data_IF_247024394037
#
_entry.id   IF_247024394037
#
_cell.length_a   1.000
_cell.length_b   1.000
_cell.length_c   1.000
_cell.angle_alpha   90.00
_cell.angle_beta   90.00
_cell.angle_gamma   90.00
#
_symmetry.space_group_name_H-M   'P 1'
#
loop_
_entity.id
_entity.type
_entity.pdbx_description
1 polymer ?
#
# COMPACT_ATOMS: atom_id res chain seq x y z
N UNK A 1 6.77 38.66 -20.71
CA UNK A 1 7.06 37.56 -20.28
C UNK A 1 7.91 37.60 -19.31
N UNK A 2 7.80 37.18 -18.01
CA UNK A 2 9.21 37.16 -16.92
C UNK A 2 9.94 35.96 -17.18
N UNK A 3 11.03 36.71 -17.07
CA UNK A 3 12.38 34.93 -17.38
C UNK A 3 11.64 33.93 -16.54
N UNK A 4 12.42 32.73 -16.62
CA UNK A 4 12.04 31.99 -15.73
C UNK A 4 13.20 31.51 -14.93
N UNK A 5 12.90 32.39 -13.84
CA UNK A 5 13.77 31.95 -12.67
C UNK A 5 14.08 30.35 -12.34
N UNK A 6 15.12 29.89 -12.34
CA UNK A 6 14.94 28.34 -12.36
C UNK A 6 14.66 28.18 -11.32
N UNK A 7 13.69 27.10 -11.06
CA UNK A 7 12.77 26.93 -10.13
C UNK A 7 13.37 26.45 -8.73
N UNK A 8 14.88 26.63 -8.40
CA UNK A 8 15.58 25.75 -7.05
C UNK A 8 16.60 26.73 -7.31
N UNK A 9 16.64 27.68 -7.39
CA UNK A 9 17.86 28.83 -6.89
C UNK A 9 17.19 29.13 -5.37
N UNK A 10 16.40 29.10 -4.94
CA UNK A 10 16.15 29.44 -3.51
C UNK A 10 16.69 28.03 -2.69
N UNK A 11 16.99 26.66 -3.05
CA UNK A 11 17.20 25.59 -2.39
C UNK A 11 18.67 26.20 -0.94
N UNK A 12 19.43 26.63 -1.54
CA UNK A 12 20.29 26.94 -0.83
C UNK A 12 20.06 27.40 0.38
N UNK A 13 19.02 28.71 0.50
CA UNK A 13 18.80 30.07 1.45
C UNK A 13 17.75 28.63 2.69
N UNK A 14 17.37 27.37 2.28
CA UNK A 14 16.89 26.98 3.40
C UNK A 14 17.57 25.96 4.49
N UNK A 15 17.01 26.41 5.54
CA UNK A 15 17.72 24.96 6.70
C UNK A 15 17.41 23.54 6.47
N UNK A 16 18.72 22.78 6.57
CA UNK A 16 18.77 21.31 6.66
C UNK A 16 17.05 20.63 6.84
N UNK A 17 16.78 20.48 8.11
CA UNK A 17 15.39 20.53 7.99
C UNK A 17 14.41 20.62 7.07
N UNK A 18 14.39 21.71 6.49
CA UNK A 18 13.44 22.24 5.65
C UNK A 18 13.71 21.41 4.71
N UNK A 19 14.99 22.00 4.20
CA UNK A 19 15.50 20.54 3.13
C UNK A 19 15.20 19.24 2.98
N UNK A 20 15.49 18.35 4.68
CA UNK A 20 15.09 16.92 4.70
C UNK A 20 13.13 16.73 4.61
N UNK A 21 12.77 17.76 5.02
CA UNK A 21 11.00 18.02 4.80
C UNK A 21 10.85 18.31 2.87
N UNK A 22 11.07 19.17 2.61
CA UNK A 22 11.17 18.95 1.21
C UNK A 22 11.34 17.44 0.43
N UNK A 23 12.76 17.11 0.65
CA UNK A 23 12.45 15.99 0.61
C UNK A 23 11.89 14.84 0.47
N UNK A 24 11.27 14.61 1.34
CA UNK A 24 10.41 13.81 2.07
C UNK A 24 9.20 14.00 1.21
N UNK A 25 8.63 15.67 1.12
CA UNK A 25 7.45 16.39 0.34
C UNK A 25 7.59 15.47 -1.39
N UNK A 26 8.94 15.45 -1.86
CA UNK A 26 9.13 15.50 -2.93
C UNK A 26 9.37 13.62 -3.52
N UNK A 27 9.76 13.19 -2.41
CA UNK A 27 9.98 11.36 -2.20
C UNK A 27 11.33 11.36 -3.19
N UNK A 28 12.07 12.12 -2.24
CA UNK A 28 13.99 11.56 -2.28
C UNK A 28 14.25 10.84 -1.12
N UNK A 29 15.35 10.80 -0.82
CA UNK A 29 16.10 10.21 0.40
C UNK A 29 16.42 11.79 1.17
N UNK A 30 15.85 11.72 2.41
CA UNK A 30 16.26 12.83 2.88
C UNK A 30 17.48 13.04 4.31
N UNK A 31 18.15 11.66 4.31
CA UNK A 31 19.27 11.75 5.07
C UNK A 31 20.39 12.72 4.02
N UNK A 32 21.37 12.82 4.84
CA UNK A 32 22.62 13.71 4.50
C UNK A 32 23.21 15.01 4.97
N UNK A 33 24.01 15.03 4.14
CA UNK A 33 24.12 16.57 4.50
C UNK A 33 23.60 17.82 3.36
N UNK A 34 24.00 18.91 3.95
CA UNK A 34 23.04 20.37 3.28
C UNK A 34 23.30 20.22 1.33
N UNK A 35 24.80 20.25 1.29
CA UNK A 35 25.03 20.02 -0.12
C UNK A 35 24.12 18.84 -0.87
N UNK A 36 24.82 17.83 -0.41
CA UNK A 36 23.73 16.68 -0.60
C UNK A 36 22.12 16.35 -0.80
N UNK A 37 21.90 16.86 0.04
CA UNK A 37 20.06 17.83 -0.39
C UNK A 37 19.90 17.99 -0.98
N UNK A 38 20.47 19.06 -2.01
CA UNK A 38 20.27 20.42 -2.49
C UNK A 38 20.52 19.68 -3.68
N UNK A 39 21.46 19.06 -3.96
CA UNK A 39 22.01 18.41 -5.55
C UNK A 39 20.84 17.44 -5.99
N UNK A 40 20.36 16.21 -4.88
CA UNK A 40 19.81 15.53 -5.61
C UNK A 40 18.04 16.12 -5.38
N UNK A 41 17.72 17.40 -4.55
CA UNK A 41 16.01 18.33 -5.12
C UNK A 41 16.33 18.59 -6.57
N UNK A 42 17.36 19.01 -6.69
CA UNK A 42 17.56 19.68 -7.92
C UNK A 42 17.38 18.66 -9.24
N UNK A 43 18.38 17.62 -9.07
CA UNK A 43 18.31 16.65 -10.18
C UNK A 43 16.52 16.09 -10.07
N UNK A 44 15.93 16.27 -9.28
CA UNK A 44 14.02 15.95 -9.33
C UNK A 44 13.32 17.10 -9.41
N UNK A 45 13.88 18.11 -9.32
CA UNK A 45 12.94 19.23 -9.35
C UNK A 45 13.41 19.89 -11.06
N UNK A 46 14.69 19.97 -11.67
CA UNK A 46 14.61 20.08 -13.00
C UNK A 46 13.60 19.02 -13.86
N UNK A 47 12.51 19.89 -14.54
CA UNK A 47 12.07 19.70 -15.91
C UNK A 47 12.54 19.70 -16.77
N UNK A 48 13.80 19.59 -17.45
CA UNK A 48 14.49 19.57 -18.63
C UNK A 48 14.07 18.13 -19.57
N UNK A 49 13.72 18.20 -20.75
CA UNK A 49 13.27 17.20 -21.32
C UNK A 49 14.53 16.45 -21.67
N UNK A 50 15.11 15.64 -20.95
CA UNK A 50 16.35 14.92 -21.10
C UNK A 50 15.96 13.76 -22.30
N UNK A 51 16.65 14.32 -23.18
CA UNK A 51 17.02 13.46 -24.41
C UNK A 51 17.15 11.85 -23.97
N UNK A 52 16.64 11.39 -24.48
CA UNK A 52 16.61 9.50 -24.04
C UNK A 52 17.90 9.40 -24.24
N UNK A 53 18.97 9.50 -23.45
CA UNK A 53 20.37 8.87 -23.15
C UNK A 53 20.01 7.45 -22.11
N UNK A 54 20.48 6.00 -23.20
CA UNK A 54 20.67 5.22 -22.70
C UNK A 54 21.24 4.83 -21.65
N UNK A 55 21.16 5.08 -20.40
CA UNK A 55 21.72 5.05 -19.15
C UNK A 55 20.49 4.84 -18.01
N UNK A 56 20.99 3.57 -17.32
CA UNK A 56 19.82 2.98 -16.57
C UNK A 56 19.71 3.56 -15.33
N UNK A 57 19.06 4.85 -15.13
CA UNK A 57 19.18 5.36 -14.11
C UNK A 57 17.60 6.44 -14.40
N UNK A 58 16.66 5.40 -15.05
CA UNK A 58 15.01 6.26 -15.91
C UNK A 58 13.98 5.75 -14.54
N UNK A 59 14.43 5.58 -12.96
CA UNK A 59 13.69 5.54 -11.82
C UNK A 59 12.81 6.73 -11.73
N UNK A 60 12.51 7.79 -12.19
CA UNK A 60 12.09 9.15 -11.74
C UNK A 60 11.03 9.96 -12.96
N UNK A 61 10.67 9.27 -14.16
CA UNK A 61 9.75 9.94 -15.08
C UNK A 61 8.53 10.48 -14.57
N UNK A 62 8.12 11.89 -14.80
CA UNK A 62 7.40 12.77 -14.25
C UNK A 62 5.78 12.40 -15.11
N UNK A 63 4.76 12.31 -14.46
CA UNK A 63 3.80 11.50 -15.25
C UNK A 63 3.51 12.98 -16.67
N UNK A 64 3.30 12.08 -17.84
CA UNK A 64 2.81 13.17 -19.03
C UNK A 64 1.27 13.67 -18.99
N UNK A 65 1.30 14.96 -19.23
CA UNK A 65 -0.23 15.71 -19.20
C UNK A 65 -0.58 15.56 -20.60
N UNK A 66 -0.28 14.93 -21.27
CA UNK A 66 -0.71 14.62 -22.65
C UNK A 66 -1.13 13.22 -22.64
N UNK A 67 -1.19 11.97 -21.61
CA UNK A 67 -1.75 10.81 -21.63
C UNK A 67 -2.22 10.59 -20.47
N UNK A 68 -3.07 9.42 -20.51
CA UNK A 68 -3.56 9.17 -18.75
C UNK A 68 -2.06 8.34 -18.14
N UNK A 69 -2.30 8.51 -16.98
CA UNK A 69 -0.96 7.93 -16.15
C UNK A 69 -2.08 6.51 -16.03
N UNK A 70 -1.30 5.33 -16.04
CA UNK A 70 -1.70 4.41 -15.30
C UNK A 70 -0.36 3.90 -14.08
N UNK A 71 -1.05 3.54 -13.13
CA UNK A 71 0.00 3.48 -11.74
C UNK A 71 -0.21 1.86 -11.37
N UNK A 72 0.23 0.86 -11.83
CA UNK A 72 0.42 -0.45 -10.90
C UNK A 72 1.27 -0.19 -9.56
N UNK A 73 0.98 -0.18 -8.08
CA UNK A 73 1.63 -0.32 -7.09
C UNK A 73 1.49 -1.70 -6.45
N UNK A 74 2.99 -2.23 -6.30
CA UNK A 74 2.68 -3.93 -5.60
C UNK A 74 3.52 -3.78 -4.62
N UNK A 75 2.50 -4.14 -2.99
CA UNK A 75 2.97 -4.38 -2.08
C UNK A 75 3.36 -5.95 -1.60
N UNK A 76 5.20 -6.17 -1.65
CA UNK A 76 5.44 -7.28 -1.73
C UNK A 76 5.45 -8.25 -0.49
N UNK A 77 4.94 -9.61 -1.04
CA UNK A 77 4.79 -10.93 -0.33
C UNK A 77 4.89 -11.74 -1.35
N UNK A 78 4.87 -12.88 -0.27
CA UNK A 78 4.60 -14.78 -1.00
C UNK A 78 3.33 -15.21 -1.07
N UNK A 79 2.77 -14.83 0.16
CA UNK A 79 1.75 -15.31 1.03
C UNK A 79 0.03 -14.22 0.85
N UNK A 80 0.95 -13.02 0.92
CA UNK A 80 0.15 -11.48 1.20
C UNK A 80 0.38 -10.78 -0.22
N UNK A 81 0.98 -10.41 -1.60
CA UNK A 81 1.12 -9.79 -2.13
C UNK A 81 -0.23 -9.46 -2.80
N UNK A 82 -0.15 -7.90 -2.36
CA UNK A 82 -1.43 -6.91 -2.54
C UNK A 82 -0.84 -6.19 -3.63
N UNK A 83 -1.67 -5.82 -4.73
CA UNK A 83 -1.37 -4.04 -5.90
C UNK A 83 -2.74 -3.42 -5.84
N UNK A 84 -2.87 -2.28 -6.20
CA UNK A 84 -3.51 -1.07 -6.52
C UNK A 84 -3.21 -0.90 -7.84
N UNK A 85 -4.23 -0.63 -8.71
CA UNK A 85 -4.43 0.22 -9.50
C UNK A 85 -4.63 2.00 -10.11
N UNK A 86 -4.13 2.47 -10.26
CA UNK A 86 -4.82 3.84 -10.04
C UNK A 86 -4.75 4.56 -11.37
N UNK A 87 -5.91 5.24 -12.05
CA UNK A 87 -5.42 5.91 -13.69
C UNK A 87 -6.06 7.52 -12.81
N UNK A 88 -4.39 8.37 -13.23
CA UNK A 88 -4.69 9.39 -13.82
C UNK A 88 -4.86 10.02 -15.04
N UNK A 89 -6.66 10.44 -15.35
CA UNK A 89 -7.17 10.94 -16.62
C UNK A 89 -5.84 11.72 -17.00
N UNK A 90 -6.16 12.31 -18.51
CA UNK A 90 -5.23 13.17 -19.24
C UNK A 90 -5.76 14.77 -19.45
N UNK A 91 -4.71 15.53 -19.75
CA UNK A 91 -4.99 17.15 -19.55
C UNK A 91 -5.86 17.53 -18.69
N UNK A 92 -6.51 18.03 -18.79
CA UNK A 92 -8.04 19.11 -17.86
C UNK A 92 -8.92 18.15 -17.11
N UNK A 93 -8.85 16.89 -17.86
CA UNK A 93 -9.89 15.77 -16.98
C UNK A 93 -9.09 15.32 -15.62
N UNK A 94 -7.57 15.23 -15.82
CA UNK A 94 -6.93 15.05 -14.60
C UNK A 94 -5.93 15.80 -13.81
N UNK A 95 -6.63 17.37 -13.94
CA UNK A 95 -6.01 18.51 -13.45
C UNK A 95 -7.02 19.45 -13.07
N UNK A 96 -6.78 19.80 -11.92
CA UNK A 96 -7.59 21.24 -11.22
C UNK A 96 -7.20 22.58 -12.52
N UNK A 97 -8.08 23.31 -12.41
CA UNK A 97 -7.80 24.42 -13.38
C UNK A 97 -6.54 25.22 -12.63
N UNK A 98 -5.86 25.13 -11.52
CA UNK A 98 -4.82 25.23 -11.30
C UNK A 98 -3.51 24.25 -11.05
N UNK A 99 -4.27 23.36 -11.98
CA UNK A 99 -3.08 22.32 -12.60
C UNK A 99 -2.71 21.35 -11.72
N UNK A 100 -3.06 21.07 -10.33
CA UNK A 100 -3.02 19.88 -9.11
C UNK A 100 -3.34 18.82 -10.19
N UNK A 101 -3.50 17.65 -9.46
CA UNK A 101 -3.67 16.64 -9.83
C UNK A 101 -5.20 16.44 -9.53
N UNK A 102 -6.34 15.84 -10.22
CA UNK A 102 -7.71 15.94 -9.73
C UNK A 102 -7.73 14.10 -8.98
N UNK A 103 -8.01 14.07 -8.48
CA UNK A 103 -8.42 12.20 -7.46
C UNK A 103 -8.62 11.20 -8.44
N UNK A 104 -7.49 10.79 -8.35
CA UNK A 104 -7.26 9.45 -9.12
C UNK A 104 -8.03 8.51 -9.43
N UNK A 105 -8.41 7.94 -10.33
CA UNK A 105 -9.67 6.19 -10.26
C UNK A 105 -8.79 5.14 -9.79
N UNK A 106 -9.10 4.34 -8.83
CA UNK A 106 -9.17 3.60 -7.90
C UNK A 106 -9.73 2.03 -9.37
N UNK A 107 -8.89 1.40 -10.47
CA UNK A 107 -9.15 0.49 -11.22
C UNK A 107 -9.42 -0.72 -10.26
N UNK A 108 -8.57 -0.95 -9.43
CA UNK A 108 -8.58 -2.36 -9.57
C UNK A 108 -7.50 -2.35 -7.86
N UNK A 109 -7.82 -3.38 -6.71
CA UNK A 109 -7.81 -2.91 -5.94
C UNK A 109 -7.42 -4.82 -4.96
N UNK A 110 -6.27 -5.63 -4.76
CA UNK A 110 -6.37 -7.11 -4.63
C UNK A 110 -5.49 -7.65 -3.62
N UNK A 111 -5.60 -8.68 -3.23
CA UNK A 111 -4.49 -8.94 -2.29
C UNK A 111 -4.84 -10.86 -3.13
N UNK A 112 -3.47 -10.82 -3.45
CA UNK A 112 -2.82 -12.60 -4.25
C UNK A 112 -1.98 -13.69 -3.50
N UNK A 113 -1.92 -14.27 -3.48
CA UNK A 113 -1.20 -15.52 -2.98
C UNK A 113 -0.40 -16.39 -4.40
N UNK A 114 1.12 -16.05 -3.97
CA UNK A 114 1.97 -16.36 -5.60
C UNK A 114 2.02 -18.09 -5.56
N UNK A 115 1.78 -18.98 -5.09
CA UNK A 115 1.56 -20.12 -5.14
C UNK A 115 0.41 -20.82 -6.09
N UNK A 116 -0.56 -19.83 -5.96
CA UNK A 116 -1.91 -20.22 -6.76
C UNK A 116 -2.04 -19.87 -8.48
N UNK A 117 -0.72 -19.26 -8.50
CA UNK A 117 -1.02 -18.71 -9.91
C UNK A 117 -0.38 -19.74 -10.59
N UNK A 118 0.55 -21.33 -10.33
CA UNK A 118 0.73 -22.31 -10.99
C UNK A 118 -0.44 -23.33 -11.12
N UNK A 119 -1.32 -23.25 -9.76
CA UNK A 119 -1.94 -24.14 -10.30
C UNK A 119 -3.14 -24.19 -10.90
N UNK A 120 -3.69 -22.73 -11.75
CA UNK A 120 -4.31 -22.45 -12.87
C UNK A 120 -3.58 -22.81 -14.26
N UNK A 121 -2.15 -22.91 -14.28
CA UNK A 121 -1.76 -22.93 -15.65
C UNK A 121 -1.67 -24.28 -15.96
N UNK A 122 -2.26 -25.13 -15.34
CA UNK A 122 -2.90 -26.52 -15.42
C UNK A 122 -4.03 -26.64 -16.73
N UNK A 123 -4.27 -25.68 -16.59
CA UNK A 123 -6.22 -25.21 -16.94
C UNK A 123 -6.00 -24.56 -18.57
N UNK A 124 -4.92 -24.31 -19.36
CA UNK A 124 -4.59 -23.66 -20.49
C UNK A 124 -5.22 -22.31 -20.44
N UNK A 125 -6.01 -21.49 -19.81
CA UNK A 125 -6.82 -20.46 -19.17
C UNK A 125 -5.12 -19.48 -19.25
N UNK A 126 -4.77 -18.54 -20.47
CA UNK A 126 -3.67 -17.81 -20.41
C UNK A 126 -4.05 -16.54 -19.63
N UNK A 127 -5.63 -16.32 -18.95
CA UNK A 127 -6.28 -15.10 -17.72
C UNK A 127 -5.97 -15.71 -16.30
N UNK A 128 -5.17 -15.41 -15.72
CA UNK A 128 -4.73 -14.90 -14.31
C UNK A 128 -6.15 -14.61 -14.00
N UNK A 129 -6.70 -15.53 -13.73
CA UNK A 129 -8.21 -15.45 -12.72
C UNK A 129 -7.76 -15.07 -11.56
N UNK A 130 -7.57 -13.65 -10.79
CA UNK A 130 -7.44 -13.33 -9.90
C UNK A 130 -8.31 -13.52 -8.72
N UNK A 131 -8.63 -14.79 -8.95
CA UNK A 131 -9.21 -15.00 -7.50
C UNK A 131 -7.97 -15.09 -6.19
N UNK A 132 -9.26 -14.23 -5.40
CA UNK A 132 -8.64 -13.75 -3.94
C UNK A 132 -7.82 -14.71 -3.13
N UNK A 133 -6.66 -14.55 -2.40
CA UNK A 133 -5.74 -15.14 -1.71
C UNK A 133 -7.09 -15.77 -1.06
N UNK A 134 -6.27 -17.60 -0.32
CA UNK A 134 -7.03 -18.07 0.47
C UNK A 134 -7.79 -17.54 1.83
N UNK A 135 -7.13 -16.54 2.16
CA UNK A 135 -7.54 -15.50 3.36
C UNK A 135 -8.59 -14.73 3.02
N UNK A 136 -9.09 -14.46 2.20
CA UNK A 136 -10.04 -13.64 1.61
C UNK A 136 -11.55 -14.20 1.25
N UNK A 137 -11.14 -15.91 1.14
CA UNK A 137 -12.61 -16.28 0.45
C UNK A 137 -13.61 -16.64 1.81
N UNK A 138 -14.82 -16.32 1.54
CA UNK A 138 -16.07 -16.78 2.51
C UNK A 138 -15.65 -18.05 3.52
N UNK A 139 -15.50 -17.85 4.51
CA UNK A 139 -15.22 -18.68 5.36
C UNK A 139 -16.90 -20.01 5.78
N UNK A 140 -17.32 -20.77 4.96
CA UNK A 140 -18.12 -21.83 5.55
C UNK A 140 -18.02 -22.23 7.17
N UNK A 141 -18.61 -21.56 8.19
CA UNK A 141 -18.19 -22.04 9.58
C UNK A 141 -18.43 -23.32 9.41
N UNK A 142 -17.35 -24.08 9.83
CA UNK A 142 -17.85 -25.80 10.36
C UNK A 142 -17.56 -25.58 11.56
N UNK A 143 -18.96 -25.87 12.60
CA UNK A 143 -19.04 -25.56 13.77
C UNK A 143 -18.04 -26.46 14.54
N UNK A 144 -17.07 -25.72 15.46
CA UNK A 144 -16.60 -26.54 16.54
C UNK A 144 -17.33 -27.21 17.43
N UNK A 145 -17.36 -28.65 17.33
CA UNK A 145 -17.44 -29.69 18.00
C UNK A 145 -17.65 -29.70 18.93
N UNK A 146 -17.97 -29.22 20.41
CA UNK A 146 -17.46 -29.68 21.38
C UNK A 146 -16.39 -31.07 21.99
N UNK A 147 -14.89 -30.68 21.87
CA UNK A 147 -14.14 -31.62 22.99
C UNK A 147 -14.88 -32.15 24.23
N UNK A 148 -15.55 -32.93 24.45
CA UNK A 148 -15.86 -34.05 26.04
C UNK A 148 -14.75 -35.14 25.88
N UNK A 149 -14.30 -35.04 27.00
CA UNK A 149 -13.03 -36.00 27.33
C UNK A 149 -14.06 -36.99 28.52
N UNK A 150 -13.42 -38.27 27.94
CA UNK A 150 -13.61 -39.36 28.50
C UNK A 150 -12.60 -40.55 28.44
N UNK A 151 -11.92 -41.18 29.01
CA UNK A 151 -11.12 -42.74 29.17
C UNK A 151 -11.99 -43.33 29.28
N UNK A 152 -11.62 -44.54 28.64
CA UNK A 152 -12.07 -46.15 29.36
C UNK A 152 -11.96 -47.39 27.74
N UNK A 153 -10.74 -47.32 27.49
CA UNK A 153 -10.47 -49.39 27.14
C UNK A 153 -10.84 -50.33 26.16
N UNK A 154 -10.22 -50.86 25.36
CA UNK A 154 -10.28 -50.96 23.92
C UNK A 154 -11.11 -52.34 23.78
N UNK A 155 -11.54 -52.36 22.91
CA UNK A 155 -12.02 -53.61 22.30
C UNK A 155 -11.75 -53.84 20.59
N UNK A 156 -11.01 -54.65 19.92
CA UNK A 156 -11.20 -55.17 19.14
C UNK A 156 -12.07 -55.54 17.74
N UNK A 157 -11.70 -55.35 16.81
CA UNK A 157 -13.16 -55.43 15.44
C UNK A 157 -12.86 -54.78 14.19
N UNK A 158 -12.19 -55.03 13.18
CA UNK A 158 -12.55 -54.66 11.72
C UNK A 158 -12.53 -53.37 11.61
N UNK A 159 -11.22 -53.15 10.69
CA UNK A 159 -11.03 -51.57 9.88
C UNK A 159 -10.96 -52.00 8.51
N UNK A 160 -12.36 -52.07 8.02
CA UNK A 160 -13.34 -51.55 6.63
C UNK A 160 -12.25 -49.93 6.41
N UNK A 161 -11.23 -50.29 5.42
CA UNK A 161 -10.32 -49.31 5.10
C UNK A 161 -11.34 -47.69 3.99
N UNK A 162 -12.04 -46.92 5.10
CA UNK A 162 -12.27 -45.42 4.34
C UNK A 162 -11.37 -44.77 4.75
N UNK A 163 -10.60 -44.82 3.17
CA UNK A 163 -9.48 -43.88 3.80
C UNK A 163 -9.92 -42.57 3.21
N UNK A 164 -9.84 -41.72 4.01
CA UNK A 164 -10.23 -40.42 4.00
C UNK A 164 -9.20 -39.77 3.35
N UNK A 165 -8.58 -39.93 2.08
CA UNK A 165 -7.53 -38.25 1.78
C UNK A 165 -7.70 -37.33 2.64
N UNK A 166 -6.50 -36.69 3.37
CA UNK A 166 -6.64 -35.85 4.07
C UNK A 166 -5.43 -35.28 2.74
N UNK A 167 -6.01 -34.42 2.03
CA UNK A 167 -5.36 -33.62 1.17
C UNK A 167 -4.48 -33.11 1.65
N UNK A 168 -3.27 -33.55 1.82
CA UNK A 168 -2.04 -32.84 2.01
C UNK A 168 -1.94 -31.62 1.01
N UNK A 169 -2.09 -30.68 1.94
CA UNK A 169 -1.16 -28.98 1.46
C UNK A 169 -0.23 -29.33 1.08
N UNK A 170 -0.18 -29.69 -0.36
CA UNK A 170 1.79 -29.50 -0.81
C UNK A 170 2.17 -28.62 0.14
N UNK A 171 3.85 -28.95 0.09
CA UNK A 171 4.76 -28.36 1.24
C UNK A 171 5.03 -27.00 0.52
N UNK A 172 4.77 -25.28 0.24
CA UNK A 172 5.01 -24.17 -0.33
C UNK A 172 6.29 -24.91 -0.77
N UNK A 173 6.95 -25.07 -2.03
CA UNK A 173 8.03 -24.97 -2.87
C UNK A 173 8.36 -23.06 -3.05
N UNK A 174 9.46 -22.87 -2.45
CA UNK A 174 10.61 -21.75 -2.61
C UNK A 174 11.91 -21.96 -3.64
N UNK A 175 11.38 -22.93 -4.58
CA UNK A 175 12.52 -23.20 -5.60
C UNK A 175 13.08 -21.78 -6.67
N UNK A 176 14.10 -21.55 -7.26
CA UNK A 176 13.79 -20.86 -8.07
C UNK A 176 13.40 -20.78 -9.15
N UNK A 177 13.33 -21.51 -9.94
CA UNK A 177 12.55 -21.78 -10.98
C UNK A 177 10.83 -21.63 -10.95
N UNK A 178 10.10 -22.02 -9.52
CA UNK A 178 9.28 -21.92 -9.36
C UNK A 178 8.48 -20.06 -9.38
N UNK A 179 9.60 -19.30 -8.97
CA UNK A 179 9.71 -18.24 -8.51
C UNK A 179 9.87 -17.53 -9.62
N UNK A 180 10.28 -17.65 -10.44
CA UNK A 180 10.44 -17.54 -12.06
C UNK A 180 9.15 -17.35 -13.00
N UNK A 181 8.90 -18.57 -12.86
CA UNK A 181 7.39 -18.80 -12.98
C UNK A 181 5.97 -17.92 -12.92
N UNK A 182 6.47 -18.41 -11.71
CA UNK A 182 5.14 -16.83 -10.65
C UNK A 182 5.34 -15.40 -11.23
N UNK A 183 6.78 -15.05 -11.19
CA UNK A 183 7.14 -13.87 -11.86
C UNK A 183 6.50 -13.08 -12.85
N UNK A 184 6.61 -14.47 -13.88
CA UNK A 184 6.59 -14.14 -15.53
C UNK A 184 4.76 -14.08 -15.52
N UNK A 185 4.46 -14.95 -14.92
CA UNK A 185 2.97 -15.27 -15.30
C UNK A 185 2.27 -13.98 -14.68
N UNK A 186 2.55 -13.54 -13.23
CA UNK A 186 1.75 -12.39 -12.33
C UNK A 186 2.15 -10.96 -13.56
N UNK A 187 3.80 -10.78 -13.50
CA UNK A 187 3.75 -9.43 -14.39
C UNK A 187 2.74 -9.41 -15.84
N UNK A 188 3.14 -10.30 -16.55
CA UNK A 188 2.74 -10.57 -18.01
C UNK A 188 0.96 -10.62 -17.85
N UNK A 189 0.34 -10.97 -17.06
CA UNK A 189 -1.06 -10.46 -16.73
C UNK A 189 -1.13 -8.91 -16.09
N UNK A 190 -0.91 -8.91 -15.69
CA UNK A 190 -1.03 -7.42 -14.76
C UNK A 190 -0.68 -6.44 -15.71
N UNK A 191 0.41 -6.68 -16.48
CA UNK A 191 0.51 -5.71 -17.84
C UNK A 191 -0.10 -6.06 -19.12
N UNK A 192 -1.16 -6.68 -19.65
CA UNK A 192 -1.88 -7.03 -20.53
C UNK A 192 -3.11 -6.34 -19.99
N UNK A 193 -3.51 -6.78 -18.51
CA UNK A 193 -4.90 -6.30 -17.86
C UNK A 193 -5.06 -5.04 -17.66
N UNK A 194 -3.72 -4.42 -17.40
CA UNK A 194 -4.12 -2.97 -16.65
C UNK A 194 -3.33 -2.07 -17.24
N UNK A 195 -2.21 -2.66 -18.35
CA UNK A 195 -1.43 -1.69 -19.25
C UNK A 195 -0.69 -0.75 -18.51
N UNK A 196 -0.29 -0.91 -17.41
CA UNK A 196 0.32 0.42 -16.63
C UNK A 196 1.68 1.23 -17.38
N UNK A 197 1.63 2.30 -17.45
CA UNK A 197 2.69 3.27 -17.52
C UNK A 197 3.86 3.49 -16.23
N UNK A 198 3.44 3.26 -15.35
CA UNK A 198 4.19 2.87 -13.76
C UNK A 198 4.10 2.08 -13.35
N UNK A 199 4.64 1.52 -13.08
CA UNK A 199 4.89 0.06 -11.94
C UNK A 199 6.38 0.52 -10.73
N UNK A 200 5.13 0.56 -9.54
CA UNK A 200 5.90 0.69 -8.20
C UNK A 200 5.85 -0.66 -7.36
N UNK A 201 6.98 -0.84 -7.04
CA UNK A 201 7.50 -1.94 -6.02
C UNK A 201 7.96 -1.97 -5.05
N UNK A 202 7.23 -1.99 -3.83
CA UNK A 202 7.69 -2.61 -2.49
C UNK A 202 9.42 -2.53 -2.39
N UNK A 203 10.30 -2.11 -1.96
CA UNK A 203 11.31 -2.31 -2.40
C UNK A 203 11.39 -3.40 -0.39
N UNK A 204 12.05 -4.38 -0.52
CA UNK A 204 12.49 -5.50 0.42
C UNK A 204 13.57 -5.15 1.79
N UNK A 205 12.76 -5.14 2.76
CA UNK A 205 13.96 -4.25 3.53
C UNK A 205 15.04 -5.34 4.48
N UNK A 206 16.29 -5.09 4.02
CA UNK A 206 16.38 -5.98 5.46
C UNK A 206 16.36 -5.97 6.70
N UNK A 207 16.80 -6.87 7.60
CA UNK A 207 15.98 -6.96 8.75
C UNK A 207 17.10 -7.32 9.63
N UNK A 208 17.95 -6.67 10.31
CA UNK A 208 18.91 -7.08 11.75
C UNK A 208 18.31 -7.52 12.99
N UNK A 209 18.19 -8.07 13.72
CA UNK A 209 17.74 -8.31 15.07
C UNK A 209 16.25 -9.13 15.10
N UNK A 210 16.51 -10.28 14.42
CA UNK A 210 15.22 -11.43 14.16
C UNK A 210 15.76 -12.39 14.20
N UNK A 211 14.65 -13.37 14.57
CA UNK A 211 15.04 -14.80 14.40
C UNK A 211 15.44 -15.38 12.79
N UNK A 212 16.15 -16.57 12.76
CA UNK A 212 16.44 -17.36 11.56
C UNK A 212 15.10 -16.99 10.07
N UNK A 213 14.44 -17.38 10.79
CA UNK A 213 12.82 -17.23 10.16
C UNK A 213 12.86 -15.66 9.19
N UNK A 214 12.88 -15.22 10.03
CA UNK A 214 12.98 -13.36 9.22
C UNK A 214 13.88 -13.12 8.53
N UNK A 215 15.37 -14.00 8.70
CA UNK A 215 16.10 -13.94 7.53
C UNK A 215 15.44 -14.46 6.70
N UNK A 216 15.12 -15.79 6.35
CA UNK A 216 14.23 -16.84 5.40
C UNK A 216 13.51 -16.14 4.64
N UNK A 217 12.43 -15.51 5.47
CA UNK A 217 11.75 -14.49 5.05
C UNK A 217 12.47 -13.40 3.72
N UNK A 218 12.79 -12.92 4.15
CA UNK A 218 13.03 -11.76 3.78
C UNK A 218 14.14 -11.81 2.37
N UNK A 219 14.38 -12.73 2.32
CA UNK A 219 15.43 -13.64 1.80
C UNK A 219 14.88 -13.82 0.49
N UNK A 220 13.40 -14.90 0.88
CA UNK A 220 12.71 -15.63 -0.30
C UNK A 220 11.74 -14.15 -0.72
N UNK A 221 11.46 -12.97 0.00
CA UNK A 221 10.89 -11.89 -0.70
C UNK A 221 11.68 -11.38 -1.85
N UNK A 222 13.00 -11.19 -1.06
CA UNK A 222 13.99 -10.23 -1.90
C UNK A 222 14.33 -11.34 -3.14
N UNK A 223 14.36 -12.54 -2.70
CA UNK A 223 15.01 -13.00 -4.56
C UNK A 223 13.45 -12.82 -5.48
N UNK A 224 12.26 -13.10 -4.97
CA UNK A 224 10.88 -12.69 -5.84
C UNK A 224 11.02 -11.56 -6.13
N UNK A 225 11.45 -10.30 -5.80
CA UNK A 225 11.69 -8.91 -5.77
C UNK A 225 12.41 -8.46 -6.68
N UNK A 226 13.89 -9.54 -7.01
CA UNK A 226 14.24 -9.60 -8.25
C UNK A 226 14.04 -10.48 -9.28
N UNK A 227 13.41 -11.27 -9.24
CA UNK A 227 12.35 -11.88 -10.41
C UNK A 227 11.49 -10.55 -10.81
N UNK A 228 10.95 -10.37 -10.50
CA UNK A 228 9.79 -9.01 -10.54
C UNK A 228 10.97 -8.48 -11.77
N UNK A 229 11.75 -7.60 -11.36
CA UNK A 229 12.78 -6.64 -12.19
C UNK A 229 13.26 -7.20 -13.57
N UNK A 230 13.94 -8.42 -13.37
CA UNK A 230 14.19 -9.28 -14.27
C UNK A 230 13.42 -9.18 -15.24
N UNK A 231 11.99 -10.17 -14.70
CA UNK A 231 11.08 -10.40 -16.08
C UNK A 231 10.72 -9.00 -15.94
N UNK A 232 10.53 -7.90 -15.69
CA UNK A 232 9.61 -6.78 -16.38
C UNK A 232 11.30 -5.94 -17.78
N UNK A 233 12.00 -6.10 -17.22
CA UNK A 233 13.36 -5.96 -17.92
C UNK A 233 13.51 -6.47 -19.36
N UNK A 234 13.11 -7.91 -19.11
CA UNK A 234 13.68 -8.90 -20.04
C UNK A 234 12.10 -8.65 -21.34
N UNK A 235 11.06 -8.45 -20.10
CA UNK A 235 9.56 -8.18 -21.15
C UNK A 235 9.83 -6.62 -21.77
N UNK A 236 10.04 -5.67 -21.11
CA UNK A 236 10.64 -4.34 -21.90
C UNK A 236 11.67 -4.69 -22.98
N UNK A 237 12.73 -5.01 -23.21
CA UNK A 237 13.80 -6.05 -24.28
C UNK A 237 12.98 -5.94 -25.35
N UNK A 238 12.41 -7.28 -25.11
CA UNK A 238 11.53 -8.18 -26.02
C UNK A 238 10.30 -7.45 -26.88
N UNK A 239 9.68 -6.78 -26.13
CA UNK A 239 8.24 -6.66 -26.39
C UNK A 239 8.34 -5.14 -26.59
N UNK A 240 8.48 -4.82 -27.59
CA UNK A 240 8.72 -2.93 -28.15
C UNK A 240 7.29 -2.42 -28.06
N UNK A 241 7.09 -1.17 -28.44
CA UNK A 241 5.55 -0.41 -28.23
C UNK A 241 5.83 0.04 -26.65
N UNK A 242 4.54 0.06 -26.17
CA UNK A 242 3.97 0.75 -24.83
C UNK A 242 5.02 0.37 -24.00
N UNK A 243 4.91 -1.17 -23.82
CA UNK A 243 5.59 -1.60 -23.11
C UNK A 243 7.32 -1.56 -22.50
N UNK A 244 7.64 -0.78 -23.57
CA UNK A 244 9.64 -0.55 -23.35
C UNK A 244 9.71 0.62 -22.98
N UNK A 245 8.28 1.47 -22.61
CA UNK A 245 8.44 2.92 -21.55
C UNK A 245 7.69 2.67 -20.55
N UNK A 246 7.47 1.25 -20.09
CA UNK A 246 7.01 1.64 -18.42
C UNK A 246 8.20 1.79 -17.83
N UNK A 247 8.02 2.87 -16.89
CA UNK A 247 9.08 3.10 -15.66
C UNK A 247 8.42 2.23 -14.52
N UNK A 248 9.85 1.62 -13.99
CA UNK A 248 9.55 1.17 -13.18
C UNK A 248 10.54 1.17 -11.84
N UNK A 249 9.55 1.74 -10.75
CA UNK A 249 10.20 2.31 -9.36
C UNK A 249 10.57 1.87 -8.50
N UNK A 250 11.44 1.24 -7.73
CA UNK A 250 11.29 0.24 -6.16
C UNK A 250 10.80 1.96 -5.01
N UNK A 251 9.98 1.56 -4.51
CA UNK A 251 10.02 2.62 -3.50
C UNK A 251 9.91 1.59 -2.24
N UNK A 252 10.74 2.83 -1.37
CA UNK A 252 11.14 2.71 -0.26
C UNK A 252 9.94 2.88 0.75
N UNK A 253 9.52 1.60 1.83
CA UNK A 253 8.36 1.77 2.52
C UNK A 253 8.61 2.77 3.70
N UNK A 254 9.89 2.93 4.21
CA UNK A 254 10.54 4.13 5.03
C UNK A 254 10.12 5.47 4.69
N UNK A 255 9.98 6.12 3.57
CA UNK A 255 9.90 7.12 2.52
C UNK A 255 8.36 7.33 2.24
N UNK A 256 7.76 6.38 2.08
CA UNK A 256 6.23 6.44 2.68
C UNK A 256 5.69 6.66 4.08
N UNK A 257 6.38 5.46 5.04
CA UNK A 257 5.66 6.13 6.14
C UNK A 257 6.17 7.52 6.80
N UNK A 258 7.17 8.14 6.35
CA UNK A 258 7.69 9.39 6.78
C UNK A 258 6.97 10.57 6.17
N UNK A 259 6.11 10.43 5.23
CA UNK A 259 5.03 11.08 4.24
C UNK A 259 4.05 11.49 4.95
N UNK A 260 3.61 10.17 5.78
CA UNK A 260 2.07 10.65 6.47
C UNK A 260 2.13 10.55 8.27
N UNK A 261 3.37 10.97 8.27
CA UNK A 261 3.70 11.07 9.84
C UNK A 261 4.05 12.55 10.31
N UNK A 262 3.14 13.04 11.06
CA UNK A 262 3.27 14.49 11.23
C UNK A 262 5.01 14.53 12.11
N UNK A 263 4.82 15.69 11.63
CA UNK A 263 6.27 16.22 12.38
C UNK A 263 6.55 15.89 13.82
N UNK A 264 5.63 15.83 14.93
CA UNK A 264 5.43 15.80 16.20
C UNK A 264 5.54 13.86 16.40
N UNK A 265 5.29 13.23 15.68
CA UNK A 265 5.48 11.75 15.23
C UNK A 265 6.48 11.17 14.92
N UNK A 266 7.39 12.73 14.62
CA UNK A 266 8.84 12.39 13.84
C UNK A 266 9.91 13.08 15.06
N UNK A 267 9.66 14.04 15.79
CA UNK A 267 10.22 14.25 16.74
C UNK A 267 10.77 13.78 18.05
N UNK A 268 10.31 12.53 18.24
CA UNK A 268 10.25 11.78 19.26
C UNK A 268 11.72 11.25 18.69
N UNK A 269 12.54 11.33 18.07
CA UNK A 269 13.56 11.15 17.56
C UNK A 269 15.01 11.90 17.81
N UNK A 270 14.63 12.99 17.51
CA UNK A 270 15.88 13.94 17.40
C UNK A 270 16.10 15.03 18.45
N UNK A 271 15.59 15.31 19.76
CA UNK A 271 15.94 16.21 20.52
C UNK A 271 17.20 15.83 21.24
N UNK A 272 18.37 16.12 20.73
CA UNK A 272 19.74 16.03 21.35
C UNK A 272 19.84 17.37 21.65
N UNK A 273 20.03 18.22 22.87
CA UNK A 273 20.87 19.52 23.50
C UNK A 273 19.75 20.75 23.75
N UNK A 274 19.77 20.87 24.62
CA UNK A 274 20.18 21.01 25.97
C UNK A 274 19.25 22.21 27.10
N UNK A 275 18.57 22.09 27.89
CA UNK A 275 18.63 22.90 29.04
C UNK A 275 18.81 22.02 30.47
N UNK A 276 19.11 23.05 31.01
CA UNK A 276 19.48 21.87 32.74
C UNK A 276 18.18 22.28 33.40
N UNK A 277 17.98 20.80 33.70
CA UNK A 277 17.00 20.49 35.20
C UNK A 277 16.88 19.22 35.61
N UNK A 278 16.96 18.66 36.40
CA UNK A 278 17.20 17.07 36.68
C UNK A 278 16.04 17.14 37.34
N UNK A 279 14.84 16.23 36.61
CA UNK A 279 13.50 15.55 36.95
C UNK A 279 13.52 14.56 35.90
N UNK A 280 13.54 13.29 36.72
CA UNK A 280 13.66 12.14 35.21
C UNK A 280 13.35 12.44 34.24
N UNK A 281 14.15 11.98 32.98
CA UNK A 281 13.55 12.15 31.55
C UNK A 281 13.69 10.36 31.47
N UNK A 282 12.44 10.60 31.04
CA UNK A 282 11.58 9.69 30.29
C UNK A 282 12.10 9.83 28.74
N UNK A 283 13.09 9.33 28.08
CA UNK A 283 13.40 9.26 26.76
C UNK A 283 11.89 8.98 25.72
N UNK A 284 11.62 10.32 24.82
CA UNK A 284 10.59 9.50 23.92
C UNK A 284 10.47 8.26 23.37
N UNK A 285 9.57 7.26 23.41
CA UNK A 285 9.72 5.71 23.10
C UNK A 285 9.27 6.30 21.59
N UNK A 286 10.20 5.08 20.58
CA UNK A 286 9.98 5.26 19.48
C UNK A 286 8.70 4.59 19.15
N UNK A 287 7.80 5.30 18.02
CA UNK A 287 6.80 4.66 17.81
C UNK A 287 6.15 3.38 17.67
N UNK A 288 5.69 2.46 18.54
CA UNK A 288 5.20 1.18 17.89
C UNK A 288 4.98 0.73 16.39
N UNK A 289 5.68 -0.64 16.01
CA UNK A 289 4.98 -1.04 14.65
C UNK A 289 3.30 -0.89 14.59
N UNK A 290 2.79 -1.06 15.74
CA UNK A 290 1.65 -1.69 15.49
C UNK A 290 0.48 -0.45 15.45
N UNK A 291 0.81 1.00 15.88
CA UNK A 291 0.62 2.22 16.00
C UNK A 291 0.93 2.97 14.41
N UNK A 292 2.10 2.21 13.75
CA UNK A 292 2.63 2.84 12.64
C UNK A 292 1.56 2.28 11.03
N UNK A 293 1.24 0.60 11.66
CA UNK A 293 0.60 -0.27 10.63
C UNK A 293 -0.78 0.51 10.71
N UNK A 294 -1.25 0.74 11.94
CA UNK A 294 -2.92 1.40 12.29
C UNK A 294 -2.87 3.03 11.68
N UNK A 295 -2.17 3.41 11.72
CA UNK A 295 -2.39 5.34 11.19
C UNK A 295 -2.42 4.68 9.54
N UNK A 296 -1.70 3.60 9.05
CA UNK A 296 -2.34 3.87 7.67
C UNK A 296 -3.42 2.78 6.79
N UNK A 297 -3.69 1.96 8.12
CA UNK A 297 -5.33 1.63 7.57
C UNK A 297 -6.38 2.85 8.04
N UNK A 298 -5.83 3.78 8.81
CA UNK A 298 -6.78 4.40 9.41
C UNK A 298 -6.75 5.27 8.54
N UNK A 299 -5.81 5.88 7.66
CA UNK A 299 -5.63 6.78 6.66
C UNK A 299 -6.40 6.70 5.49
N UNK A 300 -6.27 5.32 5.11
CA UNK A 300 -7.15 4.13 3.56
C UNK A 300 -8.64 4.16 4.43
N UNK A 301 -8.51 4.13 5.26
CA UNK A 301 -9.77 3.66 5.31
C UNK A 301 -10.84 5.46 5.36
N UNK A 302 -10.16 6.58 5.95
CA UNK A 302 -10.67 7.89 5.76
C UNK A 302 -10.80 8.26 4.59
N UNK A 303 -10.08 7.83 3.85
CA UNK A 303 -10.17 8.15 1.99
C UNK A 303 -11.00 7.58 1.50
N UNK A 304 -11.43 6.07 1.24
CA UNK A 304 -12.31 5.32 1.47
C UNK A 304 -13.81 5.80 1.17
N UNK A 305 -13.78 6.22 3.30
CA UNK A 305 -15.59 6.47 3.72
C UNK A 305 -15.90 7.53 3.00
N UNK A 306 -14.81 8.81 3.03
CA UNK A 306 -15.41 10.30 2.57
C UNK A 306 -15.81 9.99 1.12
N UNK A 307 -15.18 9.18 0.17
CA UNK A 307 -15.52 8.80 -1.28
C UNK A 307 -16.81 7.86 -1.46
N UNK A 308 -16.93 7.46 -0.79
CA UNK A 308 -18.56 6.26 -0.70
C UNK A 308 -19.98 7.07 -0.09
N UNK A 309 -19.32 8.37 0.09
CA UNK A 309 -20.82 8.98 0.95
C UNK A 309 -20.88 8.67 2.39
N UNK A 310 -20.24 8.14 3.26
CA UNK A 310 -20.44 7.88 4.22
C UNK A 310 -20.54 8.72 5.67
N UNK A 311 -20.51 10.14 5.49
CA UNK A 311 -20.78 11.21 6.57
C UNK A 311 -19.77 11.81 6.80
N UNK A 312 -18.31 11.44 6.42
CA UNK A 312 -16.55 12.21 6.80
C UNK A 312 -17.08 13.34 5.15
N UNK A 313 -16.98 14.61 6.04
CA UNK A 313 -16.90 15.77 5.22
C UNK A 313 -15.51 16.14 4.41
N UNK A 314 -15.47 16.48 3.28
CA UNK A 314 -14.22 16.82 2.70
C UNK A 314 -13.29 17.40 3.52
N UNK A 315 -13.51 18.06 4.45
CA UNK A 315 -12.65 18.74 5.39
C UNK A 315 -11.83 17.98 6.07
N UNK A 316 -11.82 16.64 5.98
CA UNK A 316 -10.94 15.59 7.30
C UNK A 316 -9.98 15.22 6.41
N UNK A 317 -9.99 15.54 4.75
CA UNK A 317 -8.62 14.49 4.29
C UNK A 317 -7.18 16.01 4.01
N UNK A 318 -7.53 17.23 4.61
CA UNK A 318 -5.94 17.62 4.45
C UNK A 318 -6.04 18.26 2.88
N UNK A 319 -4.81 18.86 3.08
CA UNK A 319 -4.32 19.60 1.77
C UNK A 319 -3.60 18.06 0.66
N UNK A 320 -4.36 16.65 0.82
CA UNK A 320 -4.25 15.56 0.04
C UNK A 320 -5.06 14.90 -0.97
N UNK A 321 -4.36 14.11 -2.35
CA UNK A 321 -5.36 14.05 -3.32
C UNK A 321 -6.42 12.90 -2.39
N UNK A 322 -7.59 13.42 -3.16
CA UNK A 322 -8.74 12.37 -3.22
C UNK A 322 -8.79 10.86 -3.53
N UNK A 323 -9.83 10.09 -3.92
CA UNK A 323 -9.78 9.40 -4.39
C UNK A 323 -11.19 8.89 -5.40
N UNK A 324 -11.31 8.52 -6.64
CA UNK A 324 -12.69 8.09 -7.50
C UNK A 324 -12.70 6.95 -7.37
N UNK A 325 -13.81 5.87 -7.30
CA UNK A 325 -13.90 4.19 -8.01
C UNK A 325 -13.89 4.26 -8.97
N UNK A 326 -13.34 3.16 -10.06
CA UNK A 326 -13.73 2.72 -11.05
C UNK A 326 -14.67 2.09 -11.09
N UNK A 327 -15.14 1.31 -11.66
CA UNK A 327 -16.61 0.38 -12.43
C UNK A 327 -16.30 -0.92 -11.80
N UNK A 328 -15.10 -1.39 -11.63
CA UNK A 328 -14.70 -2.71 -11.28
C UNK A 328 -15.61 -3.51 -9.80
N UNK A 329 -16.57 -4.01 -10.65
CA UNK A 329 -17.58 -4.75 -9.22
C UNK A 329 -16.74 -5.42 -8.14
N UNK A 330 -15.64 -6.11 -8.51
CA UNK A 330 -14.83 -7.05 -7.49
C UNK A 330 -13.75 -5.94 -6.25
N UNK A 331 -13.31 -4.97 -6.89
CA UNK A 331 -12.91 -3.50 -6.55
C UNK A 331 -14.00 -3.42 -5.69
N UNK A 332 -15.01 -2.83 -6.06
CA UNK A 332 -16.15 -2.27 -4.77
C UNK A 332 -16.32 -3.48 -3.44
N UNK A 333 -16.29 -4.82 -4.03
CA UNK A 333 -16.48 -5.50 -2.93
C UNK A 333 -15.40 -5.73 -1.84
N UNK A 334 -14.26 -5.51 -2.36
CA UNK A 334 -12.89 -5.22 -1.43
C UNK A 334 -12.88 -4.20 -0.55
N UNK A 335 -13.70 -2.96 -1.53
CA UNK A 335 -13.62 -1.20 -0.63
C UNK A 335 -14.94 -1.84 0.67
N UNK A 336 -15.78 -2.79 -0.02
CA UNK A 336 -16.97 -2.34 1.40
C UNK A 336 -16.16 -3.49 2.08
N UNK A 337 -15.96 -4.68 2.27
CA UNK A 337 -14.93 -5.76 3.11
C UNK A 337 -14.10 -4.88 3.92
N UNK A 338 -13.13 -3.76 3.10
CA UNK A 338 -12.35 -3.46 3.76
C UNK A 338 -13.17 -2.24 5.32
N UNK A 339 -14.04 -1.25 4.46
CA UNK A 339 -14.86 -0.33 5.62
C UNK A 339 -15.38 -0.72 6.67
N UNK A 340 -15.77 -2.19 6.70
CA UNK A 340 -16.72 -3.09 7.09
C UNK A 340 -15.86 -3.56 7.93
N UNK A 341 -15.05 -3.84 7.88
CA UNK A 341 -13.57 -4.35 8.94
C UNK A 341 -12.93 -3.10 9.58
N UNK A 342 -12.55 -2.38 9.16
CA UNK A 342 -12.04 -0.82 9.47
C UNK A 342 -13.58 -0.02 10.55
N UNK A 343 -14.76 0.01 10.24
CA UNK A 343 -15.33 0.27 11.18
C UNK A 343 -15.98 -0.37 11.99
N UNK A 344 -15.49 -2.05 11.55
CA UNK A 344 -15.91 -2.74 13.48
C UNK A 344 -14.46 -2.58 14.56
N UNK A 345 -13.44 -1.80 13.29
CA UNK A 345 -12.77 -1.83 15.17
C UNK A 345 -12.23 -0.02 15.31
N UNK A 346 -12.67 0.42 14.89
CA UNK A 346 -12.98 1.58 15.33
C UNK A 346 -14.53 1.80 16.38
N UNK A 347 -15.27 1.29 16.35
CA UNK A 347 -16.55 1.34 17.27
C UNK A 347 -16.45 0.26 18.63
N UNK A 348 -15.63 -0.59 18.19
CA UNK A 348 -15.13 -0.96 19.79
C UNK A 348 -14.25 -0.45 20.61
N UNK A 349 -13.38 0.83 20.02
CA UNK A 349 -12.56 1.64 20.47
C UNK A 349 -13.40 2.99 21.65
N UNK A 350 -14.77 3.03 20.91
CA UNK A 350 -15.62 4.11 21.76
C UNK A 350 -16.01 3.31 22.78
N UNK A 351 -16.07 2.27 23.06
CA UNK A 351 -17.61 1.48 23.89
C UNK A 351 -16.87 1.14 25.37
N UNK A 352 -15.23 1.72 25.98
CA UNK A 352 -15.01 1.40 26.64
C UNK A 352 -14.60 2.91 27.80
N UNK A 353 -15.38 3.86 27.52
CA UNK A 353 -15.40 5.52 28.38
C UNK A 353 -16.76 5.95 28.39
N UNK A 354 -17.90 5.44 29.24
CA UNK A 354 -18.58 5.70 30.42
C UNK A 354 -18.76 4.81 31.33
N UNK A 355 -18.45 4.71 31.84
CA UNK A 355 -18.70 4.28 33.38
C UNK A 355 -19.57 4.98 34.16
N UNK A 356 -20.99 4.73 34.31
CA UNK A 356 -21.89 5.51 35.29
C UNK A 356 -23.04 4.00 35.34
N UNK A 357 -22.50 3.55 36.66
CA UNK A 357 -23.66 2.59 37.16
C UNK A 357 -25.12 2.76 36.93
N UNK A 358 -25.75 2.25 36.28
CA UNK A 358 -27.31 2.21 36.49
C UNK A 358 -27.78 0.57 36.31
N UNK A 359 -28.21 -0.23 37.67
CA UNK A 359 -28.65 -1.58 37.19
C UNK A 359 -29.60 -1.77 36.20
N UNK A 360 -29.94 -3.14 35.49
CA UNK A 360 -30.67 -3.21 34.82
C UNK A 360 -31.81 -4.43 34.98
N UNK A 361 -32.57 -4.27 35.84
CA UNK A 361 -34.25 -4.86 36.04
C UNK A 361 -34.59 -5.85 34.63
N UNK A 362 -34.86 -7.18 34.95
CA UNK A 362 -35.79 -7.79 34.02
C UNK A 362 -36.75 -7.73 33.05
N UNK A 363 -37.03 -7.05 31.96
CA UNK A 363 -38.60 -7.65 31.53
C UNK A 363 -38.50 -7.35 30.63
N UNK A 364 -39.29 -7.88 29.56
CA UNK A 364 -39.88 -8.22 28.18
C UNK A 364 -39.53 -7.12 26.98
N UNK A 365 -39.16 -7.59 26.13
CA UNK A 365 -39.81 -8.72 24.89
C UNK A 365 -39.12 -8.10 23.81
N UNK A 366 -39.09 -10.06 23.50
CA UNK A 366 -38.51 -10.37 22.50
C UNK A 366 -39.66 -10.54 21.60
N UNK A 367 -39.58 -9.35 20.45
CA UNK A 367 -39.72 -9.26 18.95
C UNK A 367 -39.05 -9.72 17.44
N UNK A 368 -39.12 -11.21 17.26
CA UNK A 368 -38.38 -11.46 15.83
C UNK A 368 -38.85 -11.12 15.20
N UNK A 369 -37.59 -9.54 14.38
CA UNK A 369 -38.07 -9.47 13.18
C UNK A 369 -37.57 -10.13 11.83
N UNK A 370 -38.17 -11.26 11.76
CA UNK A 370 -37.24 -12.14 10.64
C UNK A 370 -37.46 -11.44 9.07
N UNK A 371 -36.37 -10.24 8.78
CA UNK A 371 -35.69 -10.34 7.59
C UNK A 371 -34.61 -10.99 7.34
N UNK A 372 -35.37 -11.73 6.50
CA UNK A 372 -34.73 -12.87 5.54
C UNK A 372 -33.62 -11.78 4.66
N UNK A 373 -32.55 -11.61 4.86
CA UNK A 373 -31.23 -11.31 3.87
C UNK A 373 -30.45 -12.11 3.40
N UNK A 374 -30.92 -12.28 2.38
CA UNK A 374 -29.85 -12.52 1.27
C UNK A 374 -28.57 -13.15 1.19
N UNK A 375 -28.25 -14.68 1.85
CA UNK A 375 -26.67 -14.94 1.88
C UNK A 375 -25.79 -14.83 0.53
N UNK A 376 -26.04 -13.56 0.43
CA UNK A 376 -24.89 -12.95 -0.25
C UNK A 376 -23.34 -13.11 0.38
N UNK A 377 -22.74 -14.31 -0.29
CA UNK A 377 -21.40 -14.36 0.45
C UNK A 377 -20.52 -13.44 0.79
N UNK A 378 -20.26 -12.50 1.85
CA UNK A 378 -19.75 -11.54 2.42
C UNK A 378 -18.37 -11.74 2.07
N UNK A 379 -17.56 -11.10 1.53
CA UNK A 379 -16.10 -11.03 1.39
C UNK A 379 -15.34 -10.96 2.70
N UNK A 380 -14.54 -12.17 3.56
CA UNK A 380 -13.98 -11.36 4.52
C UNK A 380 -12.80 -11.02 4.45
N UNK A 381 -12.17 -10.07 4.66
CA UNK A 381 -11.13 -9.74 4.26
C UNK A 381 -10.05 -10.12 6.33
N UNK A 382 -9.22 -10.80 6.18
CA UNK A 382 -8.38 -10.83 7.67
C UNK A 382 -7.71 -9.67 8.01
N UNK A 383 -6.76 -9.60 6.87
CA UNK A 383 -5.87 -8.41 7.25
C UNK A 383 -5.60 -6.99 6.15
N UNK A 384 -5.56 -6.10 7.05
CA UNK A 384 -6.01 -4.65 5.91
C UNK A 384 -4.92 -4.00 5.62
N UNK A 385 -3.91 -4.21 6.32
CA UNK A 385 -2.44 -3.55 6.41
C UNK A 385 -1.93 -3.85 4.57
N UNK A 386 -1.74 -5.22 4.23
CA UNK A 386 -1.59 -5.40 3.09
C UNK A 386 -2.29 -4.40 1.88
N UNK A 387 -3.19 -4.71 2.21
CA UNK A 387 -4.52 -3.69 1.00
C UNK A 387 -3.88 -2.13 1.15
N UNK A 388 -3.62 -1.67 2.59
CA UNK A 388 -3.30 -0.35 2.74
C UNK A 388 -2.08 0.37 2.27
N UNK A 389 -1.30 -0.79 2.38
CA UNK A 389 -0.08 -0.51 1.92
C UNK A 389 0.46 -0.17 0.56
N UNK A 390 -0.41 -1.16 -0.06
CA UNK A 390 -0.34 -0.70 -1.81
C UNK A 390 -0.90 0.17 -2.55
N UNK A 391 -2.37 0.33 -1.83
CA UNK A 391 -2.84 1.56 -2.15
C UNK A 391 -2.30 2.87 -1.47
N UNK A 392 -1.71 2.89 -0.78
CA UNK A 392 -1.14 4.44 -0.22
C UNK A 392 0.08 4.30 -1.10
N UNK A 393 1.04 3.78 -0.83
CA UNK A 393 2.53 3.73 -1.58
C UNK A 393 2.19 4.46 -2.57
N UNK A 394 0.71 3.89 -3.62
CA UNK A 394 0.58 4.72 -4.92
C UNK A 394 0.24 5.73 -4.56
N UNK A 395 -0.60 6.38 -3.86
CA UNK A 395 -1.08 7.52 -3.77
C UNK A 395 0.15 8.25 -3.21
N UNK A 396 0.90 7.91 -1.94
CA UNK A 396 2.20 9.02 -1.68
C UNK A 396 2.52 8.94 -2.91
N UNK A 397 3.00 8.40 -3.61
CA UNK A 397 3.55 8.32 -5.09
C UNK A 397 3.08 9.81 -6.28
N UNK A 398 1.77 9.55 -6.43
CA UNK A 398 1.11 10.43 -6.78
C UNK A 398 0.97 12.28 -6.24
N UNK A 399 1.44 11.79 -4.79
CA UNK A 399 1.13 13.15 -4.07
C UNK A 399 2.96 13.35 -4.37
N UNK A 400 3.71 12.93 -4.22
CA UNK A 400 5.46 13.39 -4.64
C UNK A 400 5.15 14.13 -6.14
N UNK A 401 4.86 12.90 -7.31
CA UNK A 401 4.31 13.53 -8.64
C UNK A 401 4.18 15.09 -8.69
N UNK A 402 2.69 15.14 -7.97
CA UNK A 402 1.75 16.62 -7.38
C UNK A 402 3.00 17.52 -7.09
N UNK A 403 3.70 17.11 -6.03
CA UNK A 403 4.41 18.17 -4.95
C UNK A 403 5.55 18.65 -6.36
N UNK A 404 6.18 18.05 -6.88
CA UNK A 404 7.58 18.22 -8.00
C UNK A 404 6.93 19.41 -9.22
N UNK A 405 5.58 19.21 -9.43
CA UNK A 405 4.96 19.94 -10.21
C UNK A 405 4.77 21.29 -10.11
N UNK A 406 3.92 21.48 -8.66
CA UNK A 406 3.68 22.59 -8.16
C UNK A 406 4.94 23.08 -7.67
N UNK A 407 5.86 23.04 -7.10
CA UNK A 407 7.10 23.42 -7.07
C UNK A 407 7.80 24.06 -8.41
N UNK A 408 7.81 22.83 -9.41
CA UNK A 408 8.24 23.80 -11.05
C UNK A 408 7.49 24.44 -11.22
N UNK A 409 6.73 24.72 -10.89
CA UNK A 409 5.27 26.52 -10.84
C UNK A 409 6.04 27.39 -10.55
N UNK A 410 5.23 27.18 -8.98
CA UNK A 410 5.73 28.22 -8.11
C UNK A 410 6.43 28.54 -7.20
N UNK A 411 7.68 28.04 -7.83
CA UNK A 411 8.55 27.91 -6.18
C UNK A 411 8.86 27.36 -5.28
N UNK A 412 9.18 27.93 -4.59
CA UNK A 412 9.46 28.16 -2.77
C UNK A 412 8.08 28.39 -1.96
N UNK A 413 6.70 29.13 -3.03
CA UNK A 413 5.74 29.42 -1.95
C UNK A 413 5.03 28.30 -2.16
N UNK A 414 5.00 27.26 -3.42
CA UNK A 414 4.12 26.24 -3.23
C UNK A 414 3.95 25.01 -2.22
N UNK A 415 4.98 25.34 -1.57
CA UNK A 415 5.61 24.46 -0.11
C UNK A 415 5.52 25.10 1.28
N UNK A 416 6.16 26.50 1.02
CA UNK A 416 6.38 27.11 2.36
C UNK A 416 5.61 26.91 3.60
N UNK A 417 4.43 26.63 3.37
CA UNK A 417 3.43 26.27 4.79
C UNK A 417 3.44 24.64 5.12
N UNK A 418 4.20 24.14 4.36
CA UNK A 418 4.13 23.01 4.30
C UNK A 418 5.86 22.02 4.95
N UNK A 419 6.53 23.23 4.85
CA UNK A 419 8.19 22.83 5.06
C UNK A 419 8.88 23.44 6.46
N UNK A 420 7.90 24.16 7.21
CA UNK A 420 8.10 25.53 8.40
C UNK A 420 8.51 26.04 7.97
N UNK A 421 9.23 26.87 9.42
CA UNK A 421 9.85 28.29 9.14
C UNK A 421 11.51 27.76 9.51
#
# INVERSE_FOLDING_TARGET
>A
MAPSTSPTTWLPSLKVRQLQRLASLTGILSSGTKPVLIERLKQVLHVEPRQAVQNASQEESSINDKKPASILSIDMGIRNLAFAHLVVPPGHTGRTPSGELNPPILKAWYRLSVPSFVSNSASNKQALDFHMGEEMKPKKKLAKGRKSKTLGVPKAGQEDGDFKEKEKKEKESFAPKLYAAHAYTLMSSLLATYKPTHVLIERQRFRSGGGSSVQEWTIRVGVFEGMLYAVLRSIQQERKGEVANIVVQGVEPQRVMRYWMDEEDLDLNLKGKRTETPLTKNIPKPMTPNRRKQIKIDRIGTVLSSCTGSGIRSTDLGDHIGLQFGDDGQMHEVVEAYLKKWGKKTKGKKATTRGSSVIPSPSSSKEACHSASDDSQILEIEKLDDLADCLLQAMTWLEWQNTRQKIARYGLEAVSSKIGN
#
